data_IF_460372717519
#
_entry.id   IF_460372717519
#
_cell.length_a   1.000
_cell.length_b   1.000
_cell.length_c   1.000
_cell.angle_alpha   90.00
_cell.angle_beta   90.00
_cell.angle_gamma   90.00
#
_symmetry.space_group_name_H-M   'P 1'
#
loop_
_entity.id
_entity.type
_entity.pdbx_description
1 polymer ?
#
# COMPACT_ATOMS: atom_id res chain seq x y z
N UNK A 1 -38.87 15.30 -26.32
CA UNK A 1 -38.33 15.26 -24.80
C UNK A 1 -37.03 14.86 -25.78
N UNK A 2 -36.16 16.38 -25.70
CA UNK A 2 -34.85 16.43 -25.94
C UNK A 2 -34.05 17.56 -25.01
N UNK A 3 -33.18 16.96 -23.76
CA UNK A 3 -32.78 18.18 -22.94
C UNK A 3 -32.17 19.15 -23.22
N UNK A 4 -32.55 20.26 -22.28
CA UNK A 4 -31.84 21.58 -22.68
C UNK A 4 -30.03 21.60 -22.56
N UNK A 5 -29.48 22.32 -23.40
CA UNK A 5 -27.74 22.48 -23.21
C UNK A 5 -28.13 23.98 -22.97
N UNK A 6 -28.43 24.80 -21.49
CA UNK A 6 -27.52 25.80 -21.31
C UNK A 6 -26.36 25.92 -21.96
N UNK A 7 -26.49 27.12 -23.12
CA UNK A 7 -25.36 27.85 -23.48
C UNK A 7 -24.45 28.93 -22.64
N UNK A 8 -23.64 29.08 -22.20
CA UNK A 8 -22.89 29.97 -21.00
C UNK A 8 -22.68 31.07 -22.09
N UNK A 9 -23.86 32.05 -22.34
CA UNK A 9 -23.62 33.65 -22.89
C UNK A 9 -22.87 34.51 -22.01
N UNK A 10 -21.83 34.59 -22.09
CA UNK A 10 -20.15 35.02 -21.70
C UNK A 10 -20.13 36.78 -22.12
N UNK A 11 -21.09 37.41 -21.33
CA UNK A 11 -21.38 39.19 -21.53
C UNK A 11 -20.17 39.79 -21.00
N UNK A 12 -19.12 40.48 -21.48
CA UNK A 12 -17.85 41.11 -21.28
C UNK A 12 -18.40 42.44 -21.16
N UNK A 13 -18.95 42.97 -19.61
CA UNK A 13 -18.87 44.34 -19.92
C UNK A 13 -17.58 45.35 -19.90
N UNK A 14 -17.17 46.01 -20.82
CA UNK A 14 -16.33 47.07 -20.77
C UNK A 14 -17.31 48.33 -20.15
N UNK A 15 -16.56 48.04 -18.42
CA UNK A 15 -17.00 49.58 -18.05
C UNK A 15 -15.97 49.85 -17.37
N UNK A 16 -15.66 51.57 -17.98
CA UNK A 16 -13.90 52.33 -17.13
C UNK A 16 -13.73 52.72 -18.62
N UNK A 17 -14.35 53.97 -18.95
CA UNK A 17 -13.50 54.99 -18.85
C UNK A 17 -14.51 56.46 -19.21
N UNK A 18 -14.24 57.55 -18.45
CA UNK A 18 -15.06 58.68 -18.57
C UNK A 18 -15.76 59.36 -19.53
N UNK A 19 -16.38 59.94 -19.56
CA UNK A 19 -17.35 61.05 -20.82
C UNK A 19 -16.02 62.15 -21.20
N UNK A 20 -16.14 62.41 -22.57
CA UNK A 20 -16.57 63.69 -23.15
C UNK A 20 -17.65 63.45 -24.38
N UNK A 21 -18.48 64.24 -24.20
CA UNK A 21 -19.51 64.34 -25.79
C UNK A 21 -18.46 64.73 -26.78
N UNK A 22 -18.72 64.21 -27.89
CA UNK A 22 -19.09 64.50 -29.05
C UNK A 22 -19.75 64.39 -30.26
N UNK A 23 -20.91 64.18 -30.11
CA UNK A 23 -22.04 63.85 -31.29
C UNK A 23 -21.17 64.27 -32.58
N UNK A 24 -20.94 62.73 -32.98
CA UNK A 24 -21.23 62.67 -34.70
C UNK A 24 -20.97 61.01 -34.83
N UNK A 25 -21.39 60.71 -35.31
CA UNK A 25 -21.66 59.25 -36.15
C UNK A 25 -20.60 59.08 -36.71
N UNK A 26 -19.99 57.95 -36.52
CA UNK A 26 -18.61 57.14 -36.66
C UNK A 26 -18.78 55.82 -37.13
N UNK A 27 -19.29 55.56 -38.46
CA UNK A 27 -19.60 53.88 -38.74
C UNK A 27 -18.56 53.20 -38.17
N UNK A 28 -18.13 52.33 -37.43
CA UNK A 28 -16.88 51.63 -37.54
C UNK A 28 -17.55 50.22 -38.21
N UNK A 29 -17.67 49.74 -39.26
CA UNK A 29 -18.00 48.52 -39.94
C UNK A 29 -17.87 46.55 -39.18
N UNK A 30 -19.31 46.36 -39.20
CA UNK A 30 -19.38 44.91 -38.97
C UNK A 30 -18.05 44.17 -39.51
N UNK A 31 -16.94 44.63 -40.23
CA UNK A 31 -16.30 44.04 -40.88
C UNK A 31 -14.84 43.67 -40.12
N UNK A 32 -14.55 44.36 -39.21
CA UNK A 32 -13.36 44.10 -37.59
C UNK A 32 -13.31 43.24 -36.86
N UNK A 33 -15.00 43.08 -36.64
CA UNK A 33 -15.24 42.00 -35.80
C UNK A 33 -15.55 40.67 -36.13
N UNK A 34 -15.46 40.27 -37.72
CA UNK A 34 -15.80 39.15 -38.36
C UNK A 34 -13.97 38.72 -38.34
N UNK A 35 -12.90 39.52 -38.59
CA UNK A 35 -11.74 39.21 -38.67
C UNK A 35 -11.19 38.72 -37.54
N UNK A 36 -11.68 39.75 -36.43
CA UNK A 36 -11.04 38.76 -35.30
C UNK A 36 -11.88 37.67 -34.67
N UNK A 37 -12.86 37.28 -34.44
CA UNK A 37 -13.72 36.26 -34.65
C UNK A 37 -13.32 35.30 -35.24
N UNK A 38 -12.93 35.63 -36.74
CA UNK A 38 -12.10 34.48 -37.72
C UNK A 38 -11.05 33.91 -37.49
N UNK A 39 -10.06 34.76 -36.95
CA UNK A 39 -8.65 34.67 -36.19
C UNK A 39 -8.91 33.55 -34.98
N UNK A 40 -9.64 33.89 -34.26
CA UNK A 40 -10.04 33.21 -33.22
C UNK A 40 -10.45 31.70 -32.94
N UNK A 41 -11.40 31.56 -34.06
CA UNK A 41 -11.80 30.12 -34.72
C UNK A 41 -10.87 29.75 -35.34
N UNK A 42 -9.84 29.99 -35.98
CA UNK A 42 -9.16 29.64 -36.48
C UNK A 42 -8.05 28.93 -35.49
N UNK A 43 -7.22 29.91 -34.39
CA UNK A 43 -6.78 29.24 -33.47
C UNK A 43 -7.29 28.02 -32.47
N UNK A 44 -8.67 28.21 -32.15
CA UNK A 44 -8.97 26.70 -31.65
C UNK A 44 -9.24 26.04 -32.29
N UNK A 45 -9.72 25.77 -33.94
CA UNK A 45 -9.27 24.62 -34.82
C UNK A 45 -7.88 24.04 -34.78
N UNK A 46 -7.04 24.69 -34.77
CA UNK A 46 -5.42 24.52 -34.82
C UNK A 46 -5.36 23.80 -33.34
N UNK A 47 -5.59 24.64 -32.46
CA UNK A 47 -5.75 23.38 -30.71
C UNK A 47 -6.45 22.51 -31.03
N UNK A 48 -7.42 22.53 -31.64
CA UNK A 48 -8.36 21.59 -31.72
C UNK A 48 -8.04 20.10 -32.50
N UNK A 49 -6.87 20.54 -33.44
CA UNK A 49 -6.05 19.37 -34.21
C UNK A 49 -4.73 19.21 -33.47
N UNK A 50 -4.20 20.03 -32.95
CA UNK A 50 -3.02 19.54 -32.10
C UNK A 50 -3.46 19.01 -30.48
N UNK A 51 -4.60 19.09 -30.02
CA UNK A 51 -5.04 18.17 -29.45
C UNK A 51 -5.55 16.62 -29.76
N UNK A 52 -6.26 16.67 -30.79
CA UNK A 52 -6.38 15.12 -31.26
C UNK A 52 -5.01 14.47 -31.95
N UNK A 53 -4.16 15.22 -32.14
CA UNK A 53 -2.87 14.61 -32.63
C UNK A 53 -2.44 13.87 -31.32
N UNK A 54 -2.30 14.66 -30.65
CA UNK A 54 -1.85 14.27 -29.14
C UNK A 54 -2.05 13.30 -28.43
N UNK A 55 -3.52 13.12 -28.62
CA UNK A 55 -4.56 12.05 -28.21
C UNK A 55 -4.03 11.39 -28.65
N UNK A 56 -3.68 10.98 -30.26
CA UNK A 56 -3.23 9.54 -30.89
C UNK A 56 -2.27 9.23 -30.24
N UNK A 57 -1.42 10.02 -30.29
CA UNK A 57 0.11 9.58 -29.78
C UNK A 57 0.37 9.34 -28.66
N UNK A 58 -0.69 9.71 -27.82
CA UNK A 58 -0.88 8.74 -26.22
C UNK A 58 -1.64 7.61 -26.07
N UNK A 59 -2.21 7.54 -26.91
CA UNK A 59 -3.20 5.71 -27.20
C UNK A 59 -2.23 5.18 -27.84
N UNK A 60 -1.26 5.76 -28.61
CA UNK A 60 -0.20 4.70 -29.98
C UNK A 60 0.79 4.60 -28.76
N UNK A 61 1.21 5.15 -27.67
CA UNK A 61 2.42 4.78 -26.84
C UNK A 61 2.00 3.99 -25.58
N UNK A 62 0.26 4.24 -25.14
CA UNK A 62 0.19 3.43 -24.84
C UNK A 62 -0.39 2.11 -24.87
N UNK A 63 -0.63 1.59 -26.23
CA UNK A 63 -0.76 0.29 -26.63
C UNK A 63 0.57 -0.43 -26.67
N UNK A 64 1.93 0.73 -27.48
CA UNK A 64 3.15 0.05 -27.15
C UNK A 64 3.79 -0.23 -25.60
N UNK A 65 3.16 0.41 -24.83
CA UNK A 65 3.41 -0.06 -23.58
C UNK A 65 2.48 -1.48 -23.08
N UNK A 66 1.43 -1.38 -23.50
CA UNK A 66 0.94 -2.69 -23.08
C UNK A 66 1.09 -3.94 -23.78
N UNK A 67 1.75 -4.07 -25.03
CA UNK A 67 2.63 -4.75 -25.92
C UNK A 67 4.07 -5.32 -25.31
N UNK A 68 4.72 -4.30 -24.66
CA UNK A 68 5.46 -4.75 -23.75
C UNK A 68 5.51 -5.22 -22.53
N UNK A 69 4.53 -4.92 -21.88
CA UNK A 69 4.20 -5.67 -20.71
C UNK A 69 3.75 -7.19 -20.94
N UNK A 70 2.85 -7.51 -22.20
CA UNK A 70 2.59 -8.57 -22.46
C UNK A 70 4.00 -9.45 -23.14
N UNK A 71 4.67 -8.66 -23.53
CA UNK A 71 6.11 -9.51 -24.31
C UNK A 71 7.19 -9.97 -22.47
N UNK A 72 7.16 -8.96 -21.11
CA UNK A 72 7.77 -8.64 -20.33
C UNK A 72 7.18 -10.24 -19.48
N UNK A 73 5.41 -10.16 -19.57
CA UNK A 73 4.78 -11.25 -18.91
C UNK A 73 5.35 -12.08 -19.57
N UNK A 74 5.49 -12.47 -20.78
CA UNK A 74 5.75 -13.87 -21.55
C UNK A 74 6.96 -14.32 -21.38
N UNK A 75 8.04 -12.88 -21.53
CA UNK A 75 9.48 -13.61 -21.04
C UNK A 75 9.63 -14.04 -19.53
N UNK A 76 8.89 -13.50 -18.91
CA UNK A 76 9.01 -13.94 -17.46
C UNK A 76 8.67 -15.30 -17.43
N UNK A 77 7.43 -15.74 -17.84
CA UNK A 77 7.10 -17.44 -18.33
C UNK A 77 7.81 -17.99 -19.28
N UNK A 78 8.70 -17.91 -19.91
CA UNK A 78 9.76 -18.23 -20.70
C UNK A 78 11.34 -18.78 -20.35
N UNK A 79 11.62 -17.52 -18.99
CA UNK A 79 12.94 -17.40 -18.67
C UNK A 79 12.64 -18.58 -17.24
N UNK A 80 11.96 -19.35 -17.24
CA UNK A 80 11.81 -19.82 -15.60
C UNK A 80 12.17 -21.46 -16.01
N UNK A 81 12.67 -21.95 -16.44
CA UNK A 81 13.50 -23.48 -15.88
C UNK A 81 13.87 -23.25 -14.56
N UNK A 82 12.85 -23.12 -13.70
CA UNK A 82 13.37 -23.75 -12.35
C UNK A 82 12.88 -25.13 -12.52
N UNK A 83 13.89 -25.73 -12.17
CA UNK A 83 13.72 -27.47 -11.72
C UNK A 83 11.99 -27.47 -11.65
N UNK A 84 11.50 -28.08 -12.67
CA UNK A 84 9.66 -28.90 -12.94
C UNK A 84 10.37 -29.85 -11.32
N UNK A 85 9.53 -29.36 -10.32
CA UNK A 85 9.59 -30.15 -9.18
C UNK A 85 8.46 -30.70 -9.48
N UNK A 86 8.15 -31.80 -9.68
CA UNK A 86 6.88 -32.67 -9.89
C UNK A 86 6.09 -32.43 -8.34
N UNK A 87 6.01 -31.58 -7.70
CA UNK A 87 4.72 -31.68 -6.44
C UNK A 87 3.55 -31.55 -7.01
N UNK A 88 2.88 -32.45 -6.68
CA UNK A 88 1.62 -32.42 -6.94
C UNK A 88 0.84 -31.25 -6.74
N UNK A 89 -0.23 -30.32 -6.95
CA UNK A 89 -0.84 -29.05 -6.98
C UNK A 89 -1.40 -29.50 -5.33
N UNK A 90 -1.55 -30.74 -4.77
CA UNK A 90 -2.04 -30.78 -3.65
C UNK A 90 -0.93 -31.35 -2.61
N UNK A 91 0.20 -30.89 -2.11
CA UNK A 91 0.91 -31.18 -1.12
C UNK A 91 0.75 -29.81 -0.18
N UNK A 92 -0.03 -30.78 0.86
CA UNK A 92 0.06 -29.75 2.26
C UNK A 92 1.17 -30.10 3.36
N UNK A 93 2.18 -29.27 3.38
CA UNK A 93 3.23 -29.07 4.63
C UNK A 93 2.42 -28.90 5.91
N UNK A 94 3.26 -29.74 6.57
CA UNK A 94 3.26 -29.37 8.54
C UNK A 94 3.45 -27.92 8.91
N UNK A 95 4.57 -27.15 7.73
CA UNK A 95 4.78 -26.01 8.30
C UNK A 95 5.72 -25.95 7.24
N UNK A 96 6.19 -24.25 6.95
CA UNK A 96 6.74 -23.90 5.93
C UNK A 96 8.57 -24.30 6.27
N UNK A 97 8.79 -24.93 7.00
CA UNK A 97 9.99 -25.79 7.51
C UNK A 97 10.01 -26.78 6.42
N UNK A 98 9.56 -27.73 6.33
CA UNK A 98 9.11 -28.57 5.28
C UNK A 98 9.14 -28.38 3.73
N UNK A 99 8.74 -26.98 3.27
CA UNK A 99 8.92 -26.45 2.16
C UNK A 99 10.05 -26.62 1.50
N UNK A 100 9.93 -26.77 0.16
CA UNK A 100 11.82 -27.07 -0.99
C UNK A 100 12.16 -25.80 -0.54
N UNK A 101 11.15 -24.70 -1.32
CA UNK A 101 11.55 -23.46 -1.59
C UNK A 101 10.71 -22.34 -1.15
N UNK A 102 11.35 -20.76 -1.24
CA UNK A 102 10.39 -19.87 -1.30
C UNK A 102 9.40 -20.04 -2.15
N UNK A 103 8.08 -19.80 -1.27
CA UNK A 103 6.49 -19.61 -1.90
C UNK A 103 5.54 -19.67 -1.60
N UNK A 104 4.40 -19.90 -2.18
CA UNK A 104 2.96 -20.13 -1.91
C UNK A 104 2.78 -21.32 -1.34
N UNK A 105 2.37 -21.84 -0.25
CA UNK A 105 2.03 -22.91 0.27
C UNK A 105 0.90 -23.03 1.07
N UNK A 106 0.19 -24.01 0.76
CA UNK A 106 -0.27 -24.55 2.06
C UNK A 106 0.29 -25.50 3.22
N UNK A 107 0.14 -25.27 4.01
CA UNK A 107 0.53 -25.30 5.24
C UNK A 107 -0.83 -26.28 6.56
N UNK A 108 -1.03 -26.91 7.00
CA UNK A 108 -1.39 -27.38 8.11
C UNK A 108 -0.88 -27.54 9.26
N UNK A 109 -0.42 -26.36 10.34
CA UNK A 109 0.18 -26.03 11.96
C UNK A 109 -1.08 -27.08 12.76
N UNK A 110 -0.10 -27.82 13.25
CA UNK A 110 -1.06 -28.51 14.42
C UNK A 110 -1.93 -27.53 15.56
N UNK A 111 -2.65 -28.07 16.09
CA UNK A 111 -3.72 -26.90 17.02
C UNK A 111 -3.25 -25.70 17.06
N UNK A 112 -4.53 -24.87 16.71
CA UNK A 112 -6.22 -25.12 16.74
C UNK A 112 -6.65 -24.87 15.46
N UNK A 113 -5.36 -25.46 14.52
CA UNK A 113 -5.76 -25.25 12.71
C UNK A 113 -6.80 -26.45 12.35
N UNK A 114 -7.86 -26.46 12.32
CA UNK A 114 -8.66 -27.40 11.75
C UNK A 114 -8.64 -27.73 9.98
N UNK A 115 -8.36 -27.00 9.60
CA UNK A 115 -8.23 -27.11 7.99
C UNK A 115 -6.84 -26.47 7.56
N UNK A 116 -6.07 -26.52 6.31
CA UNK A 116 -4.85 -25.84 6.13
C UNK A 116 -5.31 -24.56 5.53
N UNK A 117 -4.32 -23.68 5.97
CA UNK A 117 -4.00 -22.47 5.38
C UNK A 117 -2.89 -22.30 4.20
N UNK A 118 -3.67 -21.20 3.37
CA UNK A 118 -2.43 -21.04 2.26
C UNK A 118 -1.55 -19.74 3.24
N UNK A 119 0.11 -19.50 2.62
CA UNK A 119 0.42 -18.83 3.32
C UNK A 119 1.98 -18.53 2.13
N UNK A 120 2.75 -17.26 2.18
CA UNK A 120 3.84 -17.19 1.84
C UNK A 120 4.91 -17.71 3.16
N UNK A 121 5.48 -18.55 2.34
CA UNK A 121 6.94 -19.42 2.80
C UNK A 121 8.23 -18.98 2.07
N UNK A 122 8.94 -18.41 3.24
CA UNK A 122 10.42 -17.92 3.06
C UNK A 122 11.31 -18.54 3.61
N UNK A 123 12.10 -19.44 2.35
CA UNK A 123 13.39 -20.03 2.96
C UNK A 123 14.69 -19.27 2.35
N UNK A 124 14.30 -18.23 2.19
CA UNK A 124 15.70 -17.31 1.81
C UNK A 124 16.47 -16.64 3.27
N UNK A 125 15.48 -16.31 3.52
CA UNK A 125 15.93 -15.61 5.37
C UNK A 125 16.69 -16.34 6.04
N UNK A 126 18.16 -16.62 6.31
CA UNK A 126 18.70 -17.23 7.15
C UNK A 126 18.76 -18.97 7.18
N UNK A 127 18.14 -19.32 7.99
CA UNK A 127 17.64 -21.14 7.68
C UNK A 127 16.41 -21.45 7.10
N UNK A 128 15.72 -20.58 7.01
CA UNK A 128 14.07 -20.80 6.44
C UNK A 128 13.29 -21.05 7.12
N UNK A 129 12.06 -21.54 6.97
CA UNK A 129 11.00 -21.81 7.33
C UNK A 129 10.10 -20.89 8.29
N UNK A 130 10.16 -19.60 7.74
CA UNK A 130 9.66 -18.33 7.74
C UNK A 130 8.05 -18.67 7.23
N UNK A 131 7.20 -18.04 8.01
CA UNK A 131 5.52 -17.43 7.15
C UNK A 131 6.00 -15.97 7.40
N UNK A 132 5.42 -15.49 6.02
CA UNK A 132 5.38 -14.21 5.92
C UNK A 132 3.75 -13.96 6.34
N UNK A 133 3.96 -12.83 6.92
CA UNK A 133 2.21 -12.11 8.01
C UNK A 133 1.99 -10.73 6.82
N UNK A 134 3.22 -9.92 6.86
CA UNK A 134 2.56 -8.57 6.23
C UNK A 134 4.02 -8.47 5.11
N UNK A 135 3.57 -7.98 3.96
CA UNK A 135 4.70 -7.66 2.70
C UNK A 135 4.04 -6.16 2.46
N UNK A 136 5.31 -5.24 2.52
CA UNK A 136 4.86 -3.88 1.85
C UNK A 136 6.14 -3.30 0.89
N UNK A 137 6.50 -3.54 -0.10
CA UNK A 137 7.14 -2.75 -1.43
C UNK A 137 7.31 -1.93 -1.97
N UNK A 138 5.51 -1.91 -2.95
CA UNK A 138 5.26 -0.98 -4.33
C UNK A 138 4.40 -0.09 -3.86
N UNK A 139 3.24 -0.35 -2.94
CA UNK A 139 2.07 0.62 -2.98
C UNK A 139 0.83 -0.10 -3.64
N UNK A 140 1.36 -1.23 -4.37
CA UNK A 140 0.21 -1.61 -5.18
C UNK A 140 -1.43 -2.09 -4.04
N UNK A 141 -1.09 -2.14 -3.08
CA UNK A 141 -2.31 -2.55 -1.93
C UNK A 141 -2.44 -1.49 -1.29
N UNK A 142 -3.84 -0.96 -0.88
CA UNK A 142 -4.51 -0.26 -0.28
C UNK A 142 -4.82 -0.68 1.11
N UNK A 143 -3.56 -0.35 2.60
CA UNK A 143 -3.79 -0.59 4.00
C UNK A 143 -4.65 -0.01 4.39
N UNK A 144 -5.13 1.13 4.32
CA UNK A 144 -6.15 1.75 5.21
C UNK A 144 -7.38 1.15 4.75
N UNK A 145 -7.78 -0.04 5.94
CA UNK A 145 -8.79 -0.87 5.31
C UNK A 145 -9.81 -0.87 6.85
N UNK A 146 -10.62 -1.43 7.05
CA UNK A 146 -11.90 -1.70 7.92
C UNK A 146 -11.48 -3.02 9.05
N UNK A 147 -12.11 -2.69 10.29
CA UNK A 147 -11.95 -3.92 10.82
C UNK A 147 -11.69 -5.80 10.19
N UNK A 148 -12.61 -5.88 9.60
CA UNK A 148 -12.85 -6.99 9.03
C UNK A 148 -12.14 -7.37 7.72
N UNK A 149 -11.77 -6.50 6.80
CA UNK A 149 -10.91 -7.18 6.22
C UNK A 149 -9.13 -7.05 6.63
N UNK A 150 -8.81 -6.17 7.82
CA UNK A 150 -7.50 -6.58 8.84
C UNK A 150 -8.16 -8.46 9.29
N UNK A 151 -9.27 -8.41 9.95
CA UNK A 151 -9.20 -9.71 10.40
C UNK A 151 -9.35 -10.80 9.69
N UNK A 152 -9.90 -10.80 8.37
CA UNK A 152 -9.78 -11.86 7.19
C UNK A 152 -8.17 -11.78 6.34
N UNK A 153 -7.77 -10.69 6.63
CA UNK A 153 -6.67 -10.39 5.52
C UNK A 153 -6.96 -10.14 4.12
N UNK A 154 -6.24 -9.47 3.35
CA UNK A 154 -6.23 -8.76 2.55
C UNK A 154 -4.77 -9.02 1.21
N UNK A 155 -5.27 -8.24 0.38
CA UNK A 155 -3.80 -8.47 -0.78
C UNK A 155 -3.51 -9.70 -2.12
N UNK A 156 -1.83 -9.65 -2.19
CA UNK A 156 -1.90 -11.19 -2.87
C UNK A 156 -0.45 -11.43 -2.48
N UNK A 157 -0.69 -12.81 -2.19
CA UNK A 157 0.30 -12.91 -1.32
C UNK A 157 1.82 -13.13 -2.35
N UNK A 158 1.44 -12.98 -3.69
CA UNK A 158 2.98 -12.73 -4.62
C UNK A 158 3.09 -11.54 -4.38
N UNK A 159 2.48 -10.60 -3.71
CA UNK A 159 2.28 -9.33 -3.98
C UNK A 159 2.50 -8.77 -2.79
N UNK A 160 1.97 -7.26 -2.05
CA UNK A 160 1.72 -6.76 -0.95
C UNK A 160 0.53 -7.94 0.03
N UNK A 161 0.44 -7.97 1.11
CA UNK A 161 -0.56 -8.43 1.89
C UNK A 161 -0.80 -8.15 3.13
N UNK A 162 -1.74 -8.72 3.90
CA UNK A 162 -1.88 -8.68 5.52
C UNK A 162 -2.14 -10.08 5.30
N UNK A 163 -1.76 -10.89 6.12
CA UNK A 163 -2.28 -12.52 6.28
C UNK A 163 -3.86 -12.55 6.90
N UNK A 164 -3.71 -11.34 7.64
CA UNK A 164 -5.46 -11.84 8.46
C UNK A 164 -4.90 -11.82 10.00
N UNK A 165 -5.47 -11.43 11.03
CA UNK A 165 -5.47 -11.22 11.94
C UNK A 165 -6.13 -12.81 12.85
N UNK A 166 -6.66 -13.27 12.57
CA UNK A 166 -7.24 -14.52 12.46
C UNK A 166 -6.39 -15.57 12.39
N UNK A 167 -5.52 -15.37 11.33
CA UNK A 167 -4.61 -16.15 11.02
C UNK A 167 -3.33 -16.29 11.77
N UNK A 168 -3.20 -14.78 12.24
CA UNK A 168 -1.98 -14.50 12.91
C UNK A 168 -1.78 -15.33 14.27
N UNK A 169 -3.32 -14.96 14.47
CA UNK A 169 -3.63 -15.39 16.08
C UNK A 169 -3.11 -16.95 16.46
N UNK A 170 -4.13 -17.83 15.49
CA UNK A 170 -4.37 -19.12 15.56
C UNK A 170 -2.61 -19.47 15.23
N UNK A 171 -1.75 -18.85 14.28
CA UNK A 171 -0.24 -18.82 14.36
C UNK A 171 0.73 -19.15 15.38
N UNK A 172 0.47 -17.96 15.95
CA UNK A 172 1.56 -17.35 17.16
C UNK A 172 0.74 -18.15 18.71
N UNK A 173 -1.38 -18.27 19.06
CA UNK A 173 -1.06 -19.01 20.21
C UNK A 173 -0.41 -21.02 20.09
N UNK A 174 -0.69 -21.18 18.95
CA UNK A 174 -0.15 -22.87 18.52
C UNK A 174 0.93 -23.17 19.38
N UNK A 175 2.04 -22.01 19.21
CA UNK A 175 3.25 -22.64 19.47
C UNK A 175 3.79 -21.24 19.77
N UNK A 176 5.31 -20.96 20.53
CA UNK A 176 5.90 -19.66 20.91
C UNK A 176 6.70 -19.38 19.08
N UNK A 177 6.26 -18.43 19.06
CA UNK A 177 7.13 -17.85 17.86
C UNK A 177 7.82 -16.77 17.74
N UNK A 178 8.99 -16.60 17.20
CA UNK A 178 9.83 -15.39 17.38
C UNK A 178 9.32 -14.90 15.73
N UNK A 179 9.31 -13.49 15.84
CA UNK A 179 9.06 -12.65 14.49
C UNK A 179 10.38 -11.44 14.25
N UNK A 180 10.21 -11.68 13.26
CA UNK A 180 11.40 -10.48 12.10
C UNK A 180 10.99 -9.31 11.88
N UNK A 181 11.49 -8.45 11.51
CA UNK A 181 10.62 -7.08 10.57
C UNK A 181 12.04 -6.77 9.57
N UNK A 182 11.92 -7.17 8.50
CA UNK A 182 12.92 -6.35 7.42
C UNK A 182 12.37 -5.25 6.74
N UNK A 183 13.44 -4.30 6.97
CA UNK A 183 12.76 -2.96 6.31
C UNK A 183 13.70 -2.71 5.64
N UNK A 184 13.54 -1.89 4.40
CA UNK A 184 14.43 -0.73 3.67
C UNK A 184 13.90 0.31 3.46
N UNK A 185 15.07 1.46 2.96
CA UNK A 185 14.50 2.61 2.72
C UNK A 185 14.69 2.89 0.92
N UNK A 186 14.49 4.05 0.59
CA UNK A 186 14.62 4.34 -0.71
C UNK A 186 16.03 5.00 -1.08
N UNK A 187 17.25 5.42 -0.52
CA UNK A 187 18.62 5.09 -0.63
C UNK A 187 19.01 3.49 -0.55
N UNK A 188 18.40 2.67 -0.56
CA UNK A 188 18.85 1.34 -0.12
C UNK A 188 19.49 0.43 1.10
N UNK A 189 19.22 0.94 1.88
CA UNK A 189 19.88 0.95 3.63
C UNK A 189 18.75 -0.49 3.87
N UNK A 190 19.53 -1.31 4.29
CA UNK A 190 19.23 -2.64 5.06
C UNK A 190 18.98 -2.56 6.57
N UNK A 191 17.73 -2.90 7.08
CA UNK A 191 17.87 -3.20 8.47
C UNK A 191 16.79 -4.06 9.10
N UNK A 192 16.49 -4.59 10.21
CA UNK A 192 16.07 -5.73 10.56
C UNK A 192 15.97 -5.05 12.48
N UNK A 193 14.65 -5.96 12.62
CA UNK A 193 14.30 -6.03 13.97
C UNK A 193 13.72 -7.14 14.39
N UNK A 194 14.16 -8.07 15.33
CA UNK A 194 14.26 -9.45 16.09
C UNK A 194 13.06 -9.55 17.37
N UNK A 195 12.64 -10.09 17.56
CA UNK A 195 11.67 -10.49 18.83
C UNK A 195 11.42 -11.77 19.23
N UNK A 196 11.92 -12.82 20.21
CA UNK A 196 12.20 -13.67 20.53
C UNK A 196 11.06 -14.42 20.61
N UNK A 197 9.97 -13.26 21.00
CA UNK A 197 8.59 -13.99 21.39
C UNK A 197 7.50 -13.22 20.80
N UNK A 198 6.94 -13.42 20.23
CA UNK A 198 5.89 -12.64 19.34
C UNK A 198 4.27 -13.58 19.02
N UNK A 199 3.06 -13.00 20.08
CA UNK A 199 1.92 -13.37 20.19
C UNK A 199 0.91 -12.14 20.00
N UNK A 200 0.15 -12.80 19.60
CA UNK A 200 -1.40 -11.53 19.74
C UNK A 200 -2.62 -12.24 19.96
N UNK A 201 -3.53 -11.68 20.91
CA UNK A 201 -4.99 -12.37 21.46
C UNK A 201 -5.69 -12.76 20.52
N UNK A 202 -6.65 -13.16 21.29
CA UNK A 202 -8.18 -13.09 20.17
C UNK A 202 -8.95 -12.00 19.79
N UNK A 203 -9.94 -12.00 19.19
CA UNK A 203 -10.86 -11.07 18.56
C UNK A 203 -11.59 -10.53 19.96
N UNK A 204 -12.19 -11.06 20.79
CA UNK A 204 -12.52 -10.78 21.79
C UNK A 204 -11.34 -10.02 23.07
N UNK A 205 -10.16 -9.65 22.88
CA UNK A 205 -8.92 -8.88 23.55
C UNK A 205 -8.37 -8.40 22.30
N UNK A 206 -9.36 -7.83 21.30
CA UNK A 206 -9.13 -7.15 20.01
C UNK A 206 -7.83 -7.32 19.18
N UNK A 207 -7.39 -8.67 19.09
CA UNK A 207 -6.13 -8.94 19.01
C UNK A 207 -5.14 -8.48 19.41
N UNK A 208 -4.67 -8.19 21.10
CA UNK A 208 -4.23 -7.31 21.64
C UNK A 208 -2.71 -7.96 21.54
N UNK A 209 -1.84 -7.21 21.49
CA UNK A 209 -0.03 -7.95 21.62
C UNK A 209 0.50 -8.51 22.68
N UNK A 210 0.04 -9.87 22.97
CA UNK A 210 -0.07 -10.31 23.77
C UNK A 210 1.77 -10.52 24.82
N UNK A 211 2.56 -10.89 23.37
CA UNK A 211 3.99 -11.05 23.86
C UNK A 211 4.68 -10.06 22.45
N UNK A 212 5.78 -9.63 23.04
CA UNK A 212 6.75 -8.98 22.04
C UNK A 212 8.14 -8.30 22.98
N UNK A 213 8.66 -9.79 22.78
CA UNK A 213 9.78 -9.76 23.41
C UNK A 213 11.12 -10.01 23.34
N UNK A 214 12.33 -10.09 23.85
CA UNK A 214 13.90 -10.59 23.43
C UNK A 214 14.08 -10.06 22.18
N UNK A 215 13.73 -8.25 22.01
CA UNK A 215 14.19 -7.57 21.68
C UNK A 215 15.97 -7.74 20.81
N UNK A 216 16.00 -7.93 19.68
CA UNK A 216 17.42 -8.02 19.27
C UNK A 216 17.60 -7.22 17.50
N UNK A 217 18.64 -6.77 17.19
CA UNK A 217 18.87 -6.28 15.66
C UNK A 217 18.79 -4.42 15.52
N UNK A 218 19.43 -4.28 14.53
CA UNK A 218 20.53 -2.62 14.37
C UNK A 218 19.20 -2.17 14.04
N UNK A 219 17.89 -2.23 13.94
CA UNK A 219 16.85 -0.98 13.20
C UNK A 219 16.46 -0.06 14.47
N UNK A 220 16.56 -0.97 15.44
CA UNK A 220 16.34 -0.60 17.05
C UNK A 220 15.13 -0.67 17.35
N UNK A 221 14.41 -0.38 18.74
CA UNK A 221 12.71 -0.88 18.91
C UNK A 221 12.05 0.21 18.95
N UNK A 222 10.82 -0.16 17.88
CA UNK A 222 10.21 0.24 17.44
C UNK A 222 8.67 -0.08 17.69
N UNK A 223 8.59 -1.18 18.29
CA UNK A 223 7.36 -2.14 18.70
C UNK A 223 7.38 -2.83 19.74
N UNK A 224 8.07 -2.78 20.52
CA UNK A 224 8.21 -3.21 22.01
C UNK A 224 7.46 -2.59 23.42
N UNK A 225 7.53 -1.28 22.60
CA UNK A 225 6.77 -0.64 23.52
C UNK A 225 5.28 -0.08 23.65
N UNK A 226 4.79 -1.13 22.38
CA UNK A 226 3.59 -1.21 22.33
C UNK A 226 2.87 -2.72 22.92
N UNK A 227 3.52 -3.38 23.43
CA UNK A 227 3.19 -4.62 24.64
C UNK A 227 1.65 -4.20 25.15
N UNK A 228 0.92 -5.25 25.38
CA UNK A 228 -0.74 -5.15 25.63
C UNK A 228 -1.32 -4.25 24.91
N UNK A 229 -1.21 -3.44 23.87
CA UNK A 229 -2.36 -2.75 23.14
C UNK A 229 -2.99 -3.63 22.27
N UNK A 230 -4.06 -2.98 21.73
CA UNK A 230 -5.46 -3.66 21.10
C UNK A 230 -5.62 -3.10 19.91
N UNK A 231 -5.35 -3.94 18.66
CA UNK A 231 -5.68 -3.82 17.43
C UNK A 231 -6.51 -2.43 17.14
N UNK A 232 -6.23 -1.42 16.49
CA UNK A 232 -7.25 -0.46 16.02
C UNK A 232 -7.31 -0.32 14.13
N UNK A 233 -8.46 0.23 13.72
CA UNK A 233 -8.57 0.78 12.31
C UNK A 233 -9.52 1.77 12.11
N UNK A 234 -9.73 2.21 11.38
CA UNK A 234 -10.54 3.46 10.86
C UNK A 234 -11.87 3.32 11.62
N UNK A 235 -12.50 2.22 11.72
CA UNK A 235 -13.65 1.69 12.38
C UNK A 235 -14.07 1.06 13.39
N UNK A 236 -12.94 0.80 14.02
CA UNK A 236 -12.25 0.20 15.68
C UNK A 236 -11.00 0.82 16.64
N UNK A 237 -11.90 1.66 16.81
CA UNK A 237 -10.61 2.84 17.93
C UNK A 237 -10.77 1.85 19.49
N UNK A 238 -9.66 1.47 19.29
CA UNK A 238 -9.16 0.24 20.66
C UNK A 238 -7.67 1.02 21.31
N UNK A 239 -7.40 2.05 20.75
CA UNK A 239 -5.98 2.90 21.18
C UNK A 239 -5.94 3.67 23.08
N UNK A 240 -5.09 3.44 23.49
CA UNK A 240 -5.73 4.91 24.21
C UNK A 240 -5.15 6.26 24.48
N UNK A 241 -5.37 6.85 22.72
CA UNK A 241 -5.39 8.32 22.68
C UNK A 241 -7.24 8.90 23.25
N UNK A 242 -7.08 9.71 23.23
CA UNK A 242 -8.68 10.23 23.00
C UNK A 242 -9.27 10.77 21.75
N UNK A 243 -8.43 10.36 20.53
CA UNK A 243 -8.74 10.54 19.38
C UNK A 243 -8.41 9.31 18.49
N UNK A 244 -8.87 8.80 17.47
CA UNK A 244 -8.08 8.10 16.65
C UNK A 244 -6.83 8.15 16.13
N UNK A 245 -6.30 7.24 16.11
CA UNK A 245 -5.23 6.73 15.68
C UNK A 245 -4.85 6.79 14.66
N UNK A 246 -5.81 5.37 14.55
CA UNK A 246 -6.19 4.37 13.08
C UNK A 246 -6.21 5.56 12.07
N UNK A 247 -7.31 6.56 12.29
CA UNK A 247 -7.56 7.70 11.92
C UNK A 247 -6.74 8.88 11.33
N UNK A 248 -5.96 9.39 12.13
CA UNK A 248 -5.02 10.15 12.64
C UNK A 248 -3.74 9.98 11.80
N UNK A 249 -3.22 8.96 11.56
CA UNK A 249 -1.80 8.19 11.25
C UNK A 249 -2.03 6.80 10.01
N UNK A 250 -3.77 6.91 9.44
CA UNK A 250 -4.06 6.54 7.77
C UNK A 250 -3.19 5.10 7.74
N UNK A 251 -3.90 3.97 8.72
CA UNK A 251 -3.22 2.77 8.98
C UNK A 251 -4.00 2.02 10.12
N UNK A 252 -3.75 0.94 10.15
CA UNK A 252 -4.24 -0.11 11.32
C UNK A 252 -2.87 -0.79 12.09
N UNK A 253 -2.91 -0.72 13.63
CA UNK A 253 -1.71 -1.21 14.09
C UNK A 253 -2.10 -1.62 15.60
N UNK A 254 -1.48 -1.69 16.39
CA UNK A 254 -1.28 -1.95 17.84
C UNK A 254 -1.23 -0.50 18.69
N UNK A 255 -2.28 0.32 18.44
CA UNK A 255 -1.36 1.71 18.22
C UNK A 255 -1.37 1.92 20.21
N UNK A 256 -0.85 2.54 20.51
CA UNK A 256 -1.01 3.30 21.89
C UNK A 256 -1.12 4.77 21.65
N UNK A 257 -0.97 5.83 22.27
CA UNK A 257 -0.89 7.60 21.91
C UNK A 257 0.34 7.75 21.30
N UNK A 258 0.74 7.32 20.06
CA UNK A 258 -0.56 6.82 19.34
C UNK A 258 0.47 5.74 18.51
N UNK A 259 2.18 6.17 18.00
CA UNK A 259 3.23 4.71 17.98
C UNK A 259 4.98 5.56 17.73
N UNK A 260 5.07 4.10 17.52
CA UNK A 260 6.52 4.45 17.19
C UNK A 260 6.83 4.17 15.90
N UNK A 261 6.50 2.82 15.53
CA UNK A 261 6.07 2.22 14.03
C UNK A 261 4.47 2.28 13.04
N UNK A 262 4.37 2.42 12.59
CA UNK A 262 3.04 1.96 11.42
C UNK A 262 3.45 1.59 10.21
N UNK A 263 3.89 0.46 10.05
CA UNK A 263 4.14 -0.53 8.85
C UNK A 263 2.94 -0.72 8.26
N UNK A 264 1.66 -0.38 8.15
CA UNK A 264 0.47 -0.86 7.29
C UNK A 264 -0.05 0.83 7.25
N UNK A 265 0.78 1.90 7.37
CA UNK A 265 0.51 3.38 7.06
C UNK A 265 0.64 3.17 5.73
N UNK A 266 0.90 4.87 5.15
CA UNK A 266 0.59 5.06 3.71
C UNK A 266 1.86 4.84 2.91
N UNK A 267 1.90 4.17 1.76
CA UNK A 267 3.42 4.02 0.87
C UNK A 267 3.58 5.47 0.31
N UNK A 268 4.22 6.65 1.00
CA UNK A 268 4.70 7.88 0.84
C UNK A 268 6.12 8.31 -0.12
N UNK A 269 6.71 6.55 -0.27
CA UNK A 269 8.26 6.94 -1.20
C UNK A 269 9.00 7.81 -0.55
N UNK A 270 9.62 7.36 0.71
CA UNK A 270 10.83 8.20 1.39
C UNK A 270 10.66 9.34 2.00
N UNK A 271 10.97 10.71 1.90
CA UNK A 271 11.01 12.13 2.77
C UNK A 271 9.47 12.57 2.26
N UNK A 272 9.16 13.27 3.43
CA UNK A 272 7.52 13.44 3.04
C UNK A 272 7.47 14.76 4.25
N UNK A 273 6.54 15.47 4.37
CA UNK A 273 6.07 16.82 4.93
C UNK A 273 5.11 16.04 6.03
N UNK A 274 4.81 14.86 5.83
CA UNK A 274 3.32 14.52 6.59
C UNK A 274 4.14 13.94 8.15
N UNK A 275 3.45 14.41 9.14
CA UNK A 275 4.23 13.39 10.65
C UNK A 275 3.52 12.08 10.66
N UNK A 276 4.27 11.08 10.72
CA UNK A 276 3.84 9.86 11.27
C UNK A 276 2.64 8.50 10.20
N UNK A 277 2.50 9.49 9.20
CA UNK A 277 1.54 8.80 8.16
C UNK A 277 1.69 7.78 7.53
N UNK A 278 2.95 8.06 7.11
CA UNK A 278 3.43 6.73 6.20
C UNK A 278 4.01 5.40 6.56
N UNK A 279 4.88 4.49 6.17
CA UNK A 279 5.24 3.30 6.28
C UNK A 279 6.46 3.66 7.51
N UNK A 280 6.35 3.84 8.99
CA UNK A 280 7.33 4.26 9.50
C UNK A 280 8.09 2.99 10.25
N UNK A 281 8.98 3.39 10.62
CA UNK A 281 10.21 3.26 11.71
C UNK A 281 10.70 3.50 12.29
N UNK A 282 10.49 4.59 13.74
CA UNK A 282 10.98 5.68 14.68
C UNK A 282 12.61 5.38 14.29
N UNK A 283 12.62 4.41 15.11
CA UNK A 283 14.76 4.33 15.30
C UNK A 283 14.95 4.64 14.18
N UNK A 284 14.80 3.66 12.52
CA UNK A 284 15.03 3.83 11.90
C UNK A 284 15.63 5.10 10.77
N UNK A 285 14.63 5.70 10.57
CA UNK A 285 14.20 7.11 9.98
C UNK A 285 13.39 7.65 10.34
N UNK A 286 13.28 7.95 11.91
CA UNK A 286 11.96 8.77 12.02
C UNK A 286 10.54 8.62 11.53
N UNK A 287 10.22 10.09 11.61
CA UNK A 287 8.18 9.67 11.61
C UNK A 287 8.28 10.96 10.54
N UNK A 288 9.49 11.14 9.56
CA UNK A 288 9.16 12.06 8.10
C UNK A 288 9.53 11.57 7.10
N UNK A 289 9.66 10.23 7.32
CA UNK A 289 10.48 9.38 6.08
C UNK A 289 9.44 7.73 6.07
N UNK A 290 8.79 7.79 4.80
CA UNK A 290 8.37 6.58 4.61
C UNK A 290 9.04 5.62 4.06
N UNK A 291 9.33 4.34 4.85
CA UNK A 291 10.02 3.08 4.03
C UNK A 291 9.52 2.61 2.72
N UNK A 292 10.67 2.52 1.92
CA UNK A 292 10.44 1.54 1.11
C UNK A 292 9.62 0.16 0.69
N UNK A 293 10.43 -0.59 1.54
CA UNK A 293 9.63 -2.13 2.04
C UNK A 293 9.67 -2.60 3.88
N UNK A 294 8.85 -2.86 3.76
CA UNK A 294 8.54 -3.76 5.01
C UNK A 294 7.94 -4.99 4.94
N UNK A 295 8.54 -6.30 5.42
CA UNK A 295 8.16 -7.42 5.31
C UNK A 295 8.23 -8.16 6.86
N UNK A 296 7.24 -8.24 7.68
CA UNK A 296 7.29 -8.87 8.66
C UNK A 296 6.98 -10.43 8.96
N UNK A 297 7.80 -11.20 9.22
CA UNK A 297 7.61 -12.80 9.18
C UNK A 297 7.81 -13.62 10.80
N UNK A 298 7.32 -14.52 10.71
CA UNK A 298 7.03 -15.54 11.82
C UNK A 298 7.93 -16.67 11.73
N UNK A 299 8.26 -17.58 12.84
CA UNK A 299 8.82 -18.62 12.66
C UNK A 299 8.67 -19.24 14.20
N UNK A 300 7.82 -20.76 13.91
CA UNK A 300 8.27 -21.42 15.47
C UNK A 300 9.73 -21.11 15.82
N UNK A 301 9.63 -20.90 17.43
CA UNK A 301 10.77 -21.08 18.43
C UNK A 301 10.37 -22.50 19.00
N UNK A 302 11.36 -23.22 18.77
CA UNK A 302 11.38 -24.72 19.47
C UNK A 302 12.44 -24.39 20.68
N UNK A 303 11.37 -24.84 21.77
CA UNK A 303 12.39 -24.57 23.05
C UNK A 303 13.13 -25.67 23.00
N UNK A 304 14.83 -25.86 23.13
CA UNK A 304 15.22 -26.55 23.04
C UNK A 304 14.45 -27.07 24.94
N UNK A 305 14.96 -28.68 24.87
CA UNK A 305 14.16 -29.09 26.13
C UNK A 305 15.57 -29.56 27.15
#
# INVERSE_FOLDING_TARGET
>A
MFKTCLGIVLLISCDGLLAQNVSNSFNWGVEHCGYALGLVMNELNLLGHLIIEKDVQLQSKLYDLSSKIDSLMQQKCNTTTLPVFNGTKDDVYSSCKETPTTGVYMIQPEKPFKEPITVLCDQEYESGGWIVIQHRFDGSTNFYRNWKEYKNGFGNLDGEFWLGLDRIYQLTVSQPHELVVLLEDFDGNKTFARYDQFEIADENQMYMLSKIEGFSGPAGDSLGNVKGMKFSTQDSDNDTWKDSCAVTYTGAWWYSACHASNLNGQYLRGETTEYATGMVWKTFRGYYHSLKMAKMMIRPKWLRA
#
